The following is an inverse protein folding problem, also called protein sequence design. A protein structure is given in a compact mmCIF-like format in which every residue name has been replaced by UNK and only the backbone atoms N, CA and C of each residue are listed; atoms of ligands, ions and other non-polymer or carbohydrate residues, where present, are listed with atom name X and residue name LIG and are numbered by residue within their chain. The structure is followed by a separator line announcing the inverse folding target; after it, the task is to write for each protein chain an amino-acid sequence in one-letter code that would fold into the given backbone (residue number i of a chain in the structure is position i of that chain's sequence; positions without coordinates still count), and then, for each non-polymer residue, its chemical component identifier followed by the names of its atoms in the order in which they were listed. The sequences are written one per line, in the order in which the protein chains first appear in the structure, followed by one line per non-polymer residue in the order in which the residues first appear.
data_IF_804862733210
#
_entry.id   IF_804862733210
#
_cell.length_a   1.000
_cell.length_b   1.000
_cell.length_c   1.000
_cell.angle_alpha   90.00
_cell.angle_beta   90.00
_cell.angle_gamma   90.00
#
_symmetry.space_group_name_H-M   'P 1'
#
loop_
_entity.id
_entity.type
_entity.pdbx_description
1 polymer ?
#
# COMPACT_ATOMS: atom_id res chain seq x y z
N UNK A 1 0.93 14.55 10.21
CA UNK A 1 0.53 13.20 9.38
C UNK A 1 2.29 12.48 9.45
N UNK A 2 2.66 11.51 9.90
CA UNK A 2 3.67 10.86 10.17
C UNK A 2 3.89 10.00 8.55
N UNK A 3 5.00 10.01 7.80
CA UNK A 3 5.25 9.87 6.80
C UNK A 3 6.81 9.22 6.97
N UNK A 4 6.92 7.78 7.99
CA UNK A 4 8.57 7.08 7.26
C UNK A 4 9.43 7.68 7.80
N UNK A 5 9.47 8.48 9.06
CA UNK A 5 10.86 9.00 9.93
C UNK A 5 11.05 10.41 9.08
N UNK A 6 10.23 10.71 8.68
CA UNK A 6 10.16 12.19 8.09
C UNK A 6 9.86 13.15 9.27
N UNK A 7 11.14 14.08 9.22
CA UNK A 7 10.48 15.67 10.85
C UNK A 7 9.62 16.23 9.74
N UNK A 8 8.52 16.70 11.05
CA UNK A 8 7.52 16.93 10.72
C UNK A 8 8.06 18.06 10.77
N UNK A 9 7.76 18.94 9.44
CA UNK A 9 8.18 20.17 9.10
C UNK A 9 7.10 21.31 9.05
N UNK A 10 6.98 22.87 9.63
CA UNK A 10 5.97 23.26 9.95
C UNK A 10 5.63 24.17 8.59
N UNK A 11 4.23 24.74 8.23
CA UNK A 11 4.47 25.68 6.85
C UNK A 11 4.87 26.49 7.06
N UNK A 12 4.98 27.49 8.71
CA UNK A 12 5.97 28.34 8.83
C UNK A 12 7.34 28.18 8.12
N UNK A 13 7.99 27.34 7.53
CA UNK A 13 9.06 27.92 6.59
C UNK A 13 8.96 28.40 5.34
N UNK A 14 7.56 28.22 4.82
CA UNK A 14 7.46 28.91 3.97
C UNK A 14 7.25 30.52 3.90
N UNK A 15 8.04 31.48 3.26
CA UNK A 15 7.46 32.73 3.57
C UNK A 15 5.96 33.42 3.10
N UNK A 16 5.77 34.30 4.05
CA UNK A 16 4.12 34.81 3.00
C UNK A 16 4.11 35.78 2.07
N UNK A 17 5.34 35.87 1.66
CA UNK A 17 5.51 36.93 0.45
C UNK A 17 5.40 35.98 -0.94
N UNK A 18 5.14 34.27 -0.48
CA UNK A 18 5.76 33.66 -1.83
C UNK A 18 4.30 33.70 -2.10
N UNK A 19 3.70 33.97 -3.55
CA UNK A 19 2.27 33.54 -4.18
C UNK A 19 2.08 32.40 -3.94
N UNK A 20 3.08 31.38 -4.27
CA UNK A 20 2.25 29.83 -4.76
C UNK A 20 3.78 29.24 -4.14
N UNK A 21 3.42 28.10 -3.51
CA UNK A 21 4.57 26.60 -3.31
C UNK A 21 4.12 25.72 -3.63
N UNK A 22 4.62 25.28 -4.73
CA UNK A 22 3.81 23.50 -5.38
C UNK A 22 5.10 22.84 -4.70
N UNK A 23 4.12 21.76 -3.81
CA UNK A 23 4.91 20.81 -3.05
C UNK A 23 4.63 19.15 -4.31
N UNK A 24 5.50 18.49 -3.64
CA UNK A 24 5.86 17.31 -4.75
C UNK A 24 5.97 16.17 -3.61
N UNK A 25 6.24 14.36 -4.35
CA UNK A 25 5.96 13.34 -3.29
C UNK A 25 4.59 13.08 -3.03
N UNK A 26 4.15 13.32 -2.45
CA UNK A 26 2.82 13.13 -1.83
C UNK A 26 1.73 12.73 -3.44
N UNK A 27 1.00 11.77 -3.33
CA UNK A 27 0.58 11.55 -4.41
C UNK A 27 -1.17 11.57 -4.43
N UNK A 28 -2.01 11.89 -3.42
CA UNK A 28 -2.90 12.86 -3.38
C UNK A 28 -3.11 14.07 -3.21
N UNK A 29 -3.94 15.00 -4.15
CA UNK A 29 -3.86 16.48 -3.91
C UNK A 29 -4.55 16.80 -2.71
N UNK A 30 -3.80 17.73 -2.38
CA UNK A 30 -3.97 19.07 -1.03
C UNK A 30 -3.44 19.80 -0.74
N UNK A 31 -3.69 20.88 0.16
CA UNK A 31 -3.23 21.93 0.89
C UNK A 31 -2.87 22.11 1.99
N UNK A 32 -1.75 22.38 2.66
CA UNK A 32 -1.01 22.21 3.76
C UNK A 32 -0.95 23.75 4.54
N UNK A 33 -2.03 23.71 5.65
CA UNK A 33 -1.63 25.36 6.22
C UNK A 33 -2.42 25.89 5.51
N UNK A 34 -1.57 26.78 4.33
CA UNK A 34 -2.62 27.67 3.28
C UNK A 34 -2.74 27.38 2.44
N UNK A 35 -3.90 27.85 1.51
CA UNK A 35 -4.43 26.95 0.01
C UNK A 35 -3.49 27.34 -0.96
N UNK A 36 -2.38 28.08 -1.10
CA UNK A 36 -1.06 28.42 -1.96
C UNK A 36 -0.22 27.58 -1.79
N UNK A 37 0.01 26.85 -0.83
CA UNK A 37 0.74 25.67 -0.86
C UNK A 37 0.52 24.18 -0.55
N UNK A 38 0.82 23.59 -1.99
CA UNK A 38 0.26 22.67 -2.52
C UNK A 38 0.65 21.91 -2.73
N UNK A 39 0.67 20.27 -2.74
CA UNK A 39 0.69 19.03 -3.64
C UNK A 39 -0.62 19.28 -4.17
N UNK A 40 0.21 18.86 -6.02
CA UNK A 40 -1.06 18.24 -6.62
C UNK A 40 -1.53 17.43 -6.85
N UNK A 41 -0.44 16.29 -6.17
CA UNK A 41 -0.66 14.60 -6.70
C UNK A 41 -0.19 14.15 -7.57
N UNK A 42 -0.40 12.91 -7.81
CA UNK A 42 0.14 12.08 -9.05
C UNK A 42 -1.08 12.44 -10.00
N UNK A 43 -0.64 12.58 -11.43
CA UNK A 43 -1.87 12.80 -12.56
C UNK A 43 -2.29 11.17 -12.84
N UNK A 44 -1.74 10.21 -12.24
CA UNK A 44 -2.48 8.86 -12.34
C UNK A 44 -2.11 7.70 -11.21
N UNK A 45 -3.27 6.75 -11.07
CA UNK A 45 -2.45 6.22 -9.75
C UNK A 45 -1.36 5.39 -9.76
N UNK A 46 -0.52 5.49 -8.86
CA UNK A 46 0.33 4.76 -8.73
C UNK A 46 0.47 3.50 -7.83
N UNK A 47 -0.45 3.47 -7.73
CA UNK A 47 -0.93 1.80 -6.43
C UNK A 47 -2.55 1.45 -6.58
N UNK A 48 -2.86 0.30 -6.17
CA UNK A 48 -4.14 0.47 -6.16
C UNK A 48 -4.72 1.20 -4.89
N UNK A 49 -4.09 1.30 -4.03
CA UNK A 49 -4.62 2.05 -2.81
C UNK A 49 -4.79 3.64 -3.64
N UNK A 50 -4.93 3.85 -4.17
CA UNK A 50 -4.93 5.45 -4.84
C UNK A 50 -6.18 5.43 -5.70
N UNK A 51 -7.21 4.05 -5.82
CA UNK A 51 -8.14 4.01 -7.21
C UNK A 51 -9.78 4.82 -6.54
N UNK A 52 -9.65 5.29 -5.40
CA UNK A 52 -10.50 5.92 -4.68
C UNK A 52 -10.18 7.38 -4.74
N UNK A 53 -9.05 7.96 -5.04
CA UNK A 53 -8.93 9.01 -4.95
C UNK A 53 -8.70 10.10 -6.60
N UNK A 54 -9.25 10.60 -6.67
CA UNK A 54 -9.73 11.29 -8.03
C UNK A 54 -8.26 11.91 -8.33
N UNK A 55 -7.99 11.94 -9.60
CA UNK A 55 -6.48 12.19 -10.55
C UNK A 55 -6.44 13.56 -10.72
N UNK A 56 -5.43 14.63 -10.11
CA UNK A 56 -6.09 16.20 -10.64
C UNK A 56 -4.56 17.21 -11.25
N UNK A 57 -4.32 17.38 -12.08
CA UNK A 57 -3.12 18.80 -12.11
C UNK A 57 -3.80 19.75 -11.36
N UNK A 58 -2.82 21.17 -10.70
CA UNK A 58 -3.23 22.03 -10.48
C UNK A 58 -2.47 23.11 -11.58
N UNK A 59 -3.42 23.58 -11.82
CA UNK A 59 -3.31 25.30 -13.37
C UNK A 59 -3.13 26.35 -12.51
N UNK A 60 -1.74 27.13 -12.33
CA UNK A 60 -2.05 28.30 -11.68
C UNK A 60 -1.49 29.18 -12.41
N UNK A 61 -2.29 30.50 -12.61
CA UNK A 61 -2.35 31.65 -13.05
C UNK A 61 -1.76 32.74 -12.33
N UNK A 62 -0.90 33.56 -12.24
CA UNK A 62 -0.40 34.81 -12.21
C UNK A 62 -0.71 35.51 -13.07
N UNK A 63 -0.70 36.93 -11.43
CA UNK A 63 -0.76 38.48 -12.07
C UNK A 63 0.29 39.26 -11.64
N UNK A 64 1.07 39.51 -12.39
CA UNK A 64 2.62 39.92 -11.93
C UNK A 64 3.22 38.80 -10.88
N UNK A 65 3.13 39.40 -9.57
CA UNK A 65 3.98 38.31 -8.34
C UNK A 65 2.64 37.76 -7.66
N UNK A 66 1.17 38.22 -8.31
CA UNK A 66 0.40 37.03 -7.11
C UNK A 66 -0.62 36.09 -7.65
N UNK A 67 -0.76 35.22 -7.35
CA UNK A 67 -1.72 34.56 -7.59
C UNK A 67 -2.86 34.78 -8.38
N UNK A 68 -3.36 34.78 -9.03
CA UNK A 68 -4.76 35.21 -9.75
C UNK A 68 -5.67 33.96 -9.30
N UNK A 69 -5.51 33.28 -9.71
CA UNK A 69 -6.06 31.82 -10.15
C UNK A 69 -5.46 30.21 -9.85
N UNK A 70 -5.97 29.81 -8.71
CA UNK A 70 -5.92 28.40 -8.49
C UNK A 70 -6.90 27.05 -9.06
N UNK A 71 -6.63 26.46 -9.72
CA UNK A 71 -7.48 25.76 -10.47
C UNK A 71 -7.26 23.73 -10.63
N UNK A 72 -7.65 23.25 -9.99
CA UNK A 72 -7.81 21.61 -10.57
C UNK A 72 -8.65 21.45 -11.91
N UNK A 73 -7.72 20.53 -12.60
CA UNK A 73 -8.17 20.04 -13.96
C UNK A 73 -8.24 18.30 -13.56
N UNK A 74 -9.10 17.77 -13.51
CA UNK A 74 -9.88 15.95 -13.08
C UNK A 74 -8.87 15.59 -14.62
N UNK A 75 -7.76 14.61 -14.17
CA UNK A 75 -6.85 13.68 -15.08
C UNK A 75 -8.50 12.50 -15.45
N UNK A 76 -8.38 12.13 -17.00
CA UNK A 76 -8.74 11.26 -17.21
C UNK A 76 -8.77 9.76 -16.94
N UNK A 77 -9.14 8.69 -16.66
CA UNK A 77 -8.59 7.21 -16.43
C UNK A 77 -8.44 6.73 -17.54
N UNK A 78 -6.93 6.51 -17.82
CA UNK A 78 -6.29 6.47 -19.44
C UNK A 78 -6.15 4.29 -19.24
N UNK A 79 -5.49 4.25 -17.86
CA UNK A 79 -5.65 2.64 -17.31
C UNK A 79 -6.53 2.03 -16.27
N UNK A 80 -7.56 1.44 -16.86
CA UNK A 80 -8.32 0.71 -15.58
C UNK A 80 -7.54 -0.43 -14.77
N UNK A 81 -7.41 0.51 -13.89
CA UNK A 81 -7.35 -0.96 -12.95
C UNK A 81 -8.01 -1.09 -11.53
N UNK A 82 -7.97 -2.59 -11.31
CA UNK A 82 -9.08 -3.03 -10.43
C UNK A 82 -8.48 -3.66 -9.03
N UNK A 83 -9.45 -3.66 -7.82
CA UNK A 83 -9.20 -4.44 -6.70
C UNK A 83 -10.05 -5.84 -6.99
N UNK A 84 -9.25 -7.24 -7.23
CA UNK A 84 -10.20 -8.54 -7.44
C UNK A 84 -10.09 -9.50 -6.06
N UNK A 85 -11.07 -9.14 -4.71
CA UNK A 85 -11.05 -10.14 -3.76
C UNK A 85 -12.01 -11.18 -4.44
N UNK A 86 -11.58 -12.44 -2.99
CA UNK A 86 -12.31 -13.62 -3.25
C UNK A 86 -11.34 -14.79 -3.24
N UNK A 87 -12.34 -15.91 -3.39
CA UNK A 87 -11.87 -16.92 -3.56
C UNK A 87 -11.59 -17.19 -4.80
N UNK A 88 -11.29 -18.45 -5.71
CA UNK A 88 -10.21 -18.98 -7.07
C UNK A 88 -11.83 -18.13 -7.90
N UNK A 89 -13.39 -19.17 -7.32
CA UNK A 89 -14.52 -18.88 -8.23
C UNK A 89 -15.06 -17.60 -8.77
N UNK A 90 -14.91 -16.48 -7.76
CA UNK A 90 -15.38 -15.16 -7.28
C UNK A 90 -14.28 -14.61 -8.77
N UNK A 91 -13.13 -14.73 -7.98
CA UNK A 91 -11.83 -13.93 -8.87
C UNK A 91 -12.32 -14.46 -10.63
N UNK A 92 -11.88 -15.92 -10.67
CA UNK A 92 -12.47 -15.97 -12.02
C UNK A 92 -13.56 -15.09 -12.44
N UNK A 93 -14.74 -15.44 -12.09
CA UNK A 93 -15.97 -14.50 -12.55
C UNK A 93 -15.68 -13.21 -12.85
N UNK A 94 -14.60 -12.61 -11.97
CA UNK A 94 -14.86 -11.09 -11.84
C UNK A 94 -13.50 -10.45 -12.95
N UNK A 95 -12.86 -11.82 -13.11
CA UNK A 95 -11.62 -11.50 -14.10
C UNK A 95 -12.35 -11.60 -15.91
N UNK A 96 -12.88 -12.79 -15.58
CA UNK A 96 -14.14 -12.77 -17.10
C UNK A 96 -14.53 -11.34 -17.22
N UNK A 97 -15.36 -10.73 -16.07
CA UNK A 97 -16.16 -9.75 -16.84
C UNK A 97 -15.65 -8.59 -17.02
N UNK A 98 -14.38 -8.38 -16.20
CA UNK A 98 -13.06 -7.47 -16.78
C UNK A 98 -13.13 -7.49 -17.98
N UNK A 99 -12.64 -8.57 -18.84
CA UNK A 99 -12.22 -8.91 -19.99
C UNK A 99 -13.25 -8.58 -20.78
N UNK A 100 -14.43 -8.17 -21.10
CA UNK A 100 -15.77 -8.09 -21.55
C UNK A 100 -15.58 -6.57 -21.76
N UNK A 101 -14.69 -5.59 -21.14
CA UNK A 101 -14.65 -4.44 -21.46
C UNK A 101 -14.16 -3.99 -22.40
N UNK A 102 -12.97 -4.75 -23.17
CA UNK A 102 -12.37 -4.84 -24.18
C UNK A 102 -11.33 -3.38 -24.32
N UNK A 103 -10.77 -3.34 -23.33
CA UNK A 103 -9.28 -2.58 -22.88
C UNK A 103 -8.94 -3.59 -22.12
N UNK A 104 -7.47 -2.77 -22.05
CA UNK A 104 -6.23 -3.58 -20.96
C UNK A 104 -6.71 -2.92 -19.28
N UNK A 105 -6.51 -4.20 -18.65
CA UNK A 105 -7.58 -3.51 -17.12
C UNK A 105 -5.83 -4.56 -16.50
N UNK A 106 -5.90 -4.02 -15.41
CA UNK A 106 -4.87 -4.09 -14.40
C UNK A 106 -5.29 -4.61 -13.09
N UNK A 107 -4.87 -5.59 -12.42
CA UNK A 107 -5.62 -6.04 -11.09
C UNK A 107 -4.28 -6.38 -9.91
N UNK A 108 -4.67 -5.91 -8.69
CA UNK A 108 -4.90 -7.12 -7.66
C UNK A 108 -5.98 -7.60 -6.85
N UNK A 109 -4.93 -9.24 -7.52
CA UNK A 109 -5.85 -10.22 -6.44
C UNK A 109 -5.48 -10.65 -5.16
N UNK A 110 -6.56 -10.40 -4.26
CA UNK A 110 -6.65 -11.04 -3.24
C UNK A 110 -7.41 -12.12 -2.57
N UNK A 111 -6.45 -12.92 -2.83
CA UNK A 111 -7.33 -14.30 -2.13
C UNK A 111 -7.46 -14.09 -0.80
N UNK A 112 -9.14 -14.70 -0.62
CA UNK A 112 -9.20 -14.78 0.60
C UNK A 112 -10.11 -16.64 1.27
N UNK A 113 -9.54 -17.55 0.07
CA UNK A 113 -10.18 -18.65 0.50
C UNK A 113 -9.07 -19.36 1.28
N UNK A 114 -9.34 -20.67 1.35
CA UNK A 114 -8.73 -21.88 2.40
C UNK A 114 -7.41 -22.72 1.25
N UNK A 115 -7.57 -22.33 0.13
CA UNK A 115 -6.61 -23.65 -0.47
C UNK A 115 -4.65 -22.99 -0.36
N UNK A 116 -4.34 -24.14 -0.47
CA UNK A 116 -2.32 -23.52 -0.24
C UNK A 116 -2.21 -22.71 -1.29
N UNK A 117 -1.47 -22.08 -0.93
CA UNK A 117 -0.81 -20.73 -1.79
C UNK A 117 0.06 -21.24 -3.24
N UNK A 118 0.06 -22.33 -3.37
CA UNK A 118 1.32 -22.69 -4.65
C UNK A 118 0.41 -23.25 -5.80
N UNK A 119 -1.30 -23.73 -4.75
CA UNK A 119 -2.09 -24.30 -6.48
C UNK A 119 -2.79 -22.55 -7.02
N UNK A 120 -2.84 -21.71 -5.68
CA UNK A 120 -3.04 -20.67 -6.23
C UNK A 120 -2.82 -19.89 -7.53
N UNK A 121 -1.42 -19.77 -7.60
CA UNK A 121 -0.06 -19.37 -8.53
C UNK A 121 -0.60 -20.23 -10.16
N UNK A 122 -1.09 -21.00 -9.91
CA UNK A 122 -0.90 -22.24 -11.31
C UNK A 122 -2.86 -21.50 -11.75
N UNK A 123 -3.30 -21.72 -10.86
CA UNK A 123 -4.66 -21.93 -11.43
C UNK A 123 -4.93 -20.19 -11.79
N UNK A 124 -4.47 -19.07 -11.36
CA UNK A 124 -4.34 -17.95 -11.82
C UNK A 124 -3.74 -17.76 -13.16
N UNK A 125 -3.00 -18.25 -13.44
CA UNK A 125 -1.61 -18.37 -14.31
C UNK A 125 -3.02 -19.26 -15.68
N UNK A 126 -3.99 -20.26 -15.27
CA UNK A 126 -4.67 -20.81 -16.04
C UNK A 126 -5.45 -19.98 -16.61
N UNK A 127 -6.28 -19.11 -15.50
CA UNK A 127 -7.44 -18.01 -15.52
C UNK A 127 -7.42 -17.10 -16.78
N UNK A 128 -6.03 -16.53 -16.56
CA UNK A 128 -5.00 -15.33 -16.95
C UNK A 128 -4.87 -15.52 -18.77
N UNK A 129 -4.43 -16.88 -19.12
CA UNK A 129 -4.22 -17.04 -20.17
C UNK A 129 -5.11 -17.26 -20.72
N UNK A 130 -6.97 -17.33 -20.42
CA UNK A 130 -7.67 -17.10 -21.42
C UNK A 130 -8.43 -15.76 -21.64
N UNK A 131 -8.07 -15.00 -20.52
CA UNK A 131 -8.11 -13.24 -20.70
C UNK A 131 -7.19 -12.51 -20.81
N UNK A 132 -6.48 -12.71 -21.85
CA UNK A 132 -5.25 -11.30 -22.05
C UNK A 132 -5.34 -10.24 -21.88
N UNK A 133 -6.39 -9.69 -21.93
CA UNK A 133 -6.97 -8.50 -22.14
C UNK A 133 -6.66 -7.79 -20.14
N UNK A 134 -6.75 -8.79 -19.02
CA UNK A 134 -6.30 -8.68 -17.81
C UNK A 134 -4.92 -9.17 -17.44
N UNK A 135 -4.55 -8.31 -16.86
CA UNK A 135 -3.32 -8.06 -16.23
C UNK A 135 -2.90 -8.46 -15.04
N UNK A 136 -2.78 -9.54 -14.07
CA UNK A 136 -2.20 -9.07 -12.81
C UNK A 136 -0.84 -8.86 -12.64
N UNK A 137 -1.16 -7.17 -11.67
CA UNK A 137 0.48 -7.19 -11.22
C UNK A 137 0.64 -7.16 -9.75
N UNK A 138 -0.41 -7.38 -8.73
CA UNK A 138 0.19 -7.54 -7.26
C UNK A 138 -0.82 -9.36 -6.86
N UNK A 139 -0.20 -10.49 -6.17
CA UNK A 139 -1.27 -11.25 -5.77
C UNK A 139 -0.95 -11.03 -3.86
N UNK A 140 -1.75 -10.91 -3.36
CA UNK A 140 -1.75 -11.20 -2.14
C UNK A 140 -3.15 -12.44 -1.43
N UNK A 141 -2.50 -12.91 -0.67
CA UNK A 141 -3.67 -14.06 0.06
C UNK A 141 -3.82 -13.46 1.44
N UNK A 142 -4.90 -13.15 2.02
CA UNK A 142 -5.19 -13.38 3.67
C UNK A 142 -5.72 -14.94 3.62
N UNK A 143 -4.85 -15.34 4.16
CA UNK A 143 -4.82 -16.54 4.88
C UNK A 143 -5.46 -15.98 6.71
N UNK A 144 -6.85 -16.60 6.44
CA UNK A 144 -7.36 -16.58 7.67
C UNK A 144 -6.40 -17.66 8.98
N UNK A 145 -5.18 -16.75 9.23
CA UNK A 145 -4.55 -17.70 10.09
C UNK A 145 -5.88 -17.82 10.96
N UNK A 146 -6.69 -18.70 11.42
CA UNK A 146 -7.11 -19.38 12.21
C UNK A 146 -6.14 -19.66 13.51
N UNK A 147 -5.95 -18.66 14.33
CA UNK A 147 -5.56 -18.68 15.77
C UNK A 147 -6.32 -19.58 16.57
N UNK A 148 -6.45 -20.69 16.53
CA UNK A 148 -6.79 -22.24 17.85
C UNK A 148 -6.65 -21.54 19.41
N UNK A 149 -6.84 -20.01 19.31
CA UNK A 149 -6.73 -19.53 20.67
C UNK A 149 -7.51 -20.12 21.77
N UNK A 150 -7.68 -21.34 22.26
CA UNK A 150 -8.37 -21.76 23.21
C UNK A 150 -7.83 -21.00 24.73
N UNK A 151 -8.64 -20.13 25.16
CA UNK A 151 -8.69 -19.71 25.97
C UNK A 151 -8.59 -18.02 26.82
N UNK A 152 -9.02 -17.08 27.17
CA UNK A 152 -9.36 -16.27 27.77
C UNK A 152 -9.14 -14.84 27.01
N UNK A 153 -10.62 -14.30 26.91
CA UNK A 153 -10.80 -12.52 26.35
C UNK A 153 -9.91 -11.87 27.14
N UNK A 154 -8.85 -11.24 26.31
CA UNK A 154 -8.35 -10.17 26.52
C UNK A 154 -8.33 -9.25 25.53
N UNK A 155 -8.75 -8.21 25.61
CA UNK A 155 -8.55 -6.65 24.47
C UNK A 155 -7.12 -7.19 23.66
N UNK A 156 -6.68 -7.24 22.62
CA UNK A 156 -5.97 -7.23 21.97
C UNK A 156 -6.06 -5.80 20.88
N UNK A 157 -5.25 -4.78 22.04
CA UNK A 157 -5.28 -3.28 20.79
C UNK A 157 -4.71 -3.58 19.36
N UNK A 158 -4.80 -3.09 18.34
CA UNK A 158 -3.94 -3.45 17.26
C UNK A 158 -2.63 -3.46 17.28
N UNK A 159 -1.66 -4.08 17.36
CA UNK A 159 -0.56 -4.53 17.53
C UNK A 159 0.08 -3.54 16.27
N UNK A 160 0.96 -2.33 16.63
CA UNK A 160 1.62 -1.60 15.29
C UNK A 160 2.73 -1.92 15.30
N UNK A 161 3.64 -2.26 14.31
CA UNK A 161 4.97 -2.05 13.97
C UNK A 161 5.77 -1.48 15.52
N UNK A 162 5.68 -0.21 15.85
CA UNK A 162 6.18 0.49 16.35
C UNK A 162 6.08 0.12 18.08
N UNK A 163 5.46 -0.61 18.34
CA UNK A 163 5.19 -1.70 19.68
C UNK A 163 5.91 -3.11 19.80
N UNK A 164 6.00 -3.24 18.50
CA UNK A 164 6.82 -5.39 18.45
C UNK A 164 8.53 -4.95 18.61
N UNK A 165 8.54 -5.75 19.89
CA UNK A 165 9.96 -5.98 19.89
C UNK A 165 11.00 -6.85 18.52
N UNK A 166 12.06 -6.34 18.55
CA UNK A 166 12.69 -7.09 17.48
C UNK A 166 12.58 -8.50 17.59
N UNK A 167 13.26 -9.19 18.94
CA UNK A 167 12.96 -10.67 19.05
C UNK A 167 11.47 -11.30 18.89
N UNK A 168 10.49 -10.16 19.00
CA UNK A 168 9.25 -10.77 18.97
C UNK A 168 8.93 -11.51 17.51
N UNK A 169 9.77 -9.96 16.30
CA UNK A 169 9.47 -10.17 15.54
C UNK A 169 10.14 -11.36 14.37
N UNK A 170 11.29 -11.61 15.32
CA UNK A 170 12.20 -13.08 14.79
C UNK A 170 11.28 -14.14 14.56
N UNK A 171 10.80 -14.04 16.01
CA UNK A 171 9.45 -15.57 16.45
C UNK A 171 8.22 -15.34 15.84
N UNK A 172 8.09 -14.98 15.19
CA UNK A 172 6.87 -14.30 13.94
C UNK A 172 6.99 -14.70 12.89
N UNK A 173 8.40 -14.17 12.39
CA UNK A 173 9.01 -14.70 11.03
C UNK A 173 9.31 -16.06 11.15
N UNK A 174 9.71 -16.69 12.10
CA UNK A 174 10.13 -17.92 12.38
C UNK A 174 9.27 -19.12 11.82
N UNK A 175 8.19 -18.90 12.59
CA UNK A 175 6.36 -19.04 13.00
C UNK A 175 6.01 -19.21 11.51
N UNK A 176 6.18 -17.90 10.77
CA UNK A 176 5.32 -18.32 9.54
C UNK A 176 5.89 -19.02 8.50
N UNK A 177 7.52 -18.51 8.74
CA UNK A 177 8.24 -19.87 7.50
C UNK A 177 8.17 -20.85 8.10
N UNK A 178 7.53 -21.68 8.67
CA UNK A 178 7.57 -23.12 9.60
C UNK A 178 9.10 -23.35 10.09
N UNK A 179 9.84 -22.83 10.49
CA UNK A 179 11.43 -22.80 11.11
C UNK A 179 11.11 -23.71 12.13
N UNK A 180 11.99 -24.74 12.34
CA UNK A 180 12.04 -25.43 13.18
C UNK A 180 12.75 -24.70 14.68
N UNK A 181 12.28 -25.45 15.77
CA UNK A 181 12.66 -24.74 17.24
C UNK A 181 14.54 -24.97 17.19
N UNK A 182 14.83 -26.17 17.02
CA UNK A 182 16.55 -25.95 16.71
C UNK A 182 16.88 -24.94 15.75
N UNK A 183 16.56 -24.54 14.61
CA UNK A 183 16.77 -23.72 13.56
C UNK A 183 16.65 -22.16 14.21
N UNK A 184 15.92 -22.35 15.20
CA UNK A 184 14.99 -21.05 15.62
C UNK A 184 16.71 -20.35 16.75
N UNK A 185 16.87 -21.55 17.37
CA UNK A 185 17.86 -21.45 18.81
C UNK A 185 19.23 -21.13 18.28
N UNK A 186 19.93 -21.25 16.82
CA UNK A 186 21.09 -21.10 16.39
C UNK A 186 20.28 -19.80 15.93
N UNK A 187 19.38 -19.02 15.20
CA UNK A 187 19.14 -17.55 14.80
C UNK A 187 19.05 -16.76 15.92
N UNK A 188 18.39 -17.27 17.03
CA UNK A 188 17.99 -16.34 18.05
C UNK A 188 19.30 -15.61 18.33
N UNK A 189 20.35 -16.21 19.16
CA UNK A 189 21.83 -15.46 19.69
C UNK A 189 22.26 -14.65 18.33
N UNK A 190 22.67 -14.84 17.23
CA UNK A 190 23.22 -14.05 16.00
C UNK A 190 22.56 -12.93 15.84
N UNK A 191 20.86 -13.30 15.81
CA UNK A 191 20.16 -11.92 15.56
C UNK A 191 19.98 -10.65 16.85
N UNK A 192 20.65 -11.05 18.00
CA UNK A 192 20.81 -10.66 19.16
C UNK A 192 21.95 -9.85 19.31
N UNK A 193 23.27 -10.18 18.40
CA UNK A 193 24.33 -9.76 18.54
C UNK A 193 24.37 -8.82 17.30
N UNK A 194 23.60 -8.92 16.27
CA UNK A 194 23.08 -7.75 14.84
C UNK A 194 22.79 -6.83 15.24
N UNK A 195 21.47 -6.71 16.53
CA UNK A 195 21.10 -6.07 16.98
C UNK A 195 21.67 -4.95 18.36
N UNK A 196 22.48 -5.36 18.70
CA UNK A 196 23.94 -4.93 19.62
C UNK A 196 24.85 -3.56 18.84
N UNK A 197 25.18 -4.38 17.78
CA UNK A 197 26.00 -3.60 16.72
C UNK A 197 24.76 -2.40 16.20
N UNK A 198 23.56 -2.62 16.10
CA UNK A 198 22.78 -1.64 15.32
C UNK A 198 22.25 -0.59 16.32
N UNK A 199 23.18 -0.86 17.38
CA UNK A 199 22.64 -0.25 18.65
C UNK A 199 21.14 -0.16 18.73
N UNK A 200 20.51 -1.44 18.93
CA UNK A 200 18.86 -1.55 19.27
C UNK A 200 18.54 -2.23 20.50
N UNK A 201 17.70 -1.59 21.19
CA UNK A 201 17.32 -2.54 22.42
C UNK A 201 16.24 -4.06 22.02
N UNK A 202 16.14 -4.58 22.73
CA UNK A 202 15.50 -6.59 22.64
C UNK A 202 14.72 -6.96 23.51
#
# INVERSE_FOLDING_TARGET
MYIGGAIEVGTDIFPEDIAYTALGHLHSPQSVGRENIRYSGSPVAMTFGELDIPKSVSVVDFDGRNLSRLKEIQVPVFQTMKRVPGDMAKIEAEIKELSELNESVWVEVTYTGSEAVGDIRERLEGILSLYPSVEVLSTRSESKTQTTSSGTETESKPVTLENIKPLDMLSLYCSEKNIDKNTQEIFEPLYKEILIEMGLDF
#
